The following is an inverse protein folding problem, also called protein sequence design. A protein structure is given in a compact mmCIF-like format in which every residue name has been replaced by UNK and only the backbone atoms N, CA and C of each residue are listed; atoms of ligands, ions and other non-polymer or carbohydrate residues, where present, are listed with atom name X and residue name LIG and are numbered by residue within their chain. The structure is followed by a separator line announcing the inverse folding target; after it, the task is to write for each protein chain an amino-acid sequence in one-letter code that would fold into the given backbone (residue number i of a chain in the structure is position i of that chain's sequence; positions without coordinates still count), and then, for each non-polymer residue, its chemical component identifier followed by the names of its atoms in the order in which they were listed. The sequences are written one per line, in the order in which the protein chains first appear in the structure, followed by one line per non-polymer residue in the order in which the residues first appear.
data_IF_238723585622
#
_entry.id   IF_238723585622
#
_cell.length_a   1.000
_cell.length_b   1.000
_cell.length_c   1.000
_cell.angle_alpha   90.00
_cell.angle_beta   90.00
_cell.angle_gamma   90.00
#
_symmetry.space_group_name_H-M   'P 1'
#
loop_
_entity.id
_entity.type
_entity.pdbx_description
1 polymer ?
#
# COMPACT_ATOMS: atom_id res chain seq x y z
N UNK A 1 6.45 -81.32 -15.34
CA UNK A 1 5.82 -80.09 -15.73
C UNK A 1 5.96 -79.46 -14.15
N UNK A 2 6.73 -78.37 -14.55
CA UNK A 2 7.97 -77.37 -13.89
C UNK A 2 7.91 -76.93 -12.49
N UNK A 3 8.87 -77.19 -11.89
CA UNK A 3 9.56 -76.55 -10.79
C UNK A 3 10.08 -75.25 -10.49
N UNK A 4 9.16 -74.17 -9.90
CA UNK A 4 9.25 -72.73 -9.53
C UNK A 4 10.64 -72.77 -8.45
N UNK A 5 11.99 -72.29 -8.90
CA UNK A 5 12.54 -71.88 -8.07
C UNK A 5 12.98 -70.30 -7.65
N UNK A 6 12.78 -69.51 -6.60
CA UNK A 6 12.98 -67.85 -6.70
C UNK A 6 14.36 -67.88 -6.80
N UNK A 7 14.77 -66.46 -7.57
CA UNK A 7 15.72 -65.72 -7.49
C UNK A 7 15.26 -64.05 -7.04
N UNK A 8 16.41 -63.63 -6.29
CA UNK A 8 16.37 -62.53 -6.06
C UNK A 8 16.46 -60.89 -7.18
N UNK A 9 15.84 -59.96 -6.78
CA UNK A 9 15.80 -58.42 -7.33
C UNK A 9 15.88 -57.81 -5.97
N UNK A 10 16.59 -56.69 -5.65
CA UNK A 10 17.42 -55.74 -5.05
C UNK A 10 16.78 -54.57 -6.33
N UNK A 11 15.96 -54.16 -5.59
CA UNK A 11 15.61 -52.48 -6.21
C UNK A 11 15.75 -51.41 -5.09
N UNK A 12 16.76 -50.53 -5.26
CA UNK A 12 16.91 -49.42 -4.38
C UNK A 12 16.39 -47.94 -4.95
N UNK A 13 15.81 -48.18 -3.65
CA UNK A 13 15.17 -46.68 -3.64
C UNK A 13 15.88 -45.59 -3.50
N UNK A 14 15.78 -44.34 -4.35
CA UNK A 14 16.70 -43.22 -4.47
C UNK A 14 15.92 -42.54 -2.78
N UNK A 15 17.20 -42.48 -1.88
CA UNK A 15 17.00 -41.42 -1.15
C UNK A 15 16.82 -39.76 -1.39
N UNK A 16 15.43 -39.52 -1.22
CA UNK A 16 15.57 -38.01 -1.33
C UNK A 16 15.98 -37.63 0.08
N UNK A 17 17.13 -37.06 -0.47
CA UNK A 17 17.91 -35.98 1.04
C UNK A 17 16.84 -34.73 0.42
N UNK A 18 15.80 -34.07 1.34
CA UNK A 18 15.49 -33.16 1.74
C UNK A 18 16.61 -32.11 1.98
N UNK A 19 17.27 -31.61 1.18
CA UNK A 19 18.02 -30.56 1.54
C UNK A 19 17.45 -29.53 2.15
N UNK A 20 17.07 -29.11 3.32
CA UNK A 20 16.30 -27.75 3.59
C UNK A 20 17.40 -27.13 3.23
N UNK A 21 17.90 -26.15 2.53
CA UNK A 21 18.66 -25.23 2.30
C UNK A 21 18.03 -23.55 3.60
N UNK A 22 18.34 -23.95 4.83
CA UNK A 22 18.27 -23.04 5.12
C UNK A 22 19.44 -21.88 5.12
N UNK A 23 19.25 -21.20 4.51
CA UNK A 23 20.01 -20.05 4.09
C UNK A 23 18.91 -18.89 4.10
N UNK A 24 18.95 -18.59 5.20
CA UNK A 24 19.05 -16.65 5.91
C UNK A 24 20.11 -16.16 5.52
N UNK A 25 20.09 -16.17 4.22
CA UNK A 25 21.09 -15.80 3.46
C UNK A 25 21.49 -13.82 3.72
N UNK A 26 22.29 -13.32 4.49
CA UNK A 26 21.99 -12.04 4.24
C UNK A 26 22.26 -11.51 3.00
N UNK A 27 20.81 -10.85 2.76
CA UNK A 27 20.94 -9.92 1.44
C UNK A 27 21.84 -8.81 1.20
N UNK A 28 22.95 -9.23 1.05
CA UNK A 28 24.18 -7.90 0.56
C UNK A 28 23.01 -7.75 -0.81
N UNK A 29 22.70 -5.97 -0.96
CA UNK A 29 21.93 -5.65 -1.74
C UNK A 29 22.73 -5.03 -3.04
N UNK A 30 22.24 -5.78 -4.17
CA UNK A 30 22.87 -5.69 -5.28
C UNK A 30 23.16 -4.22 -5.55
N UNK A 31 24.40 -2.98 -5.42
CA UNK A 31 24.08 -1.70 -5.78
C UNK A 31 23.72 -1.89 -6.92
N UNK A 32 22.24 -0.95 -7.17
CA UNK A 32 21.93 -0.33 -8.15
C UNK A 32 22.44 0.96 -8.50
N UNK A 33 23.41 0.77 -9.61
CA UNK A 33 24.29 1.91 -10.07
C UNK A 33 23.14 2.89 -11.45
N UNK A 34 22.13 2.55 -11.54
CA UNK A 34 21.14 3.43 -12.78
C UNK A 34 20.32 4.08 -12.17
N UNK A 35 19.90 5.02 -12.13
CA UNK A 35 18.48 6.07 -12.09
C UNK A 35 17.64 5.31 -12.50
N UNK A 36 16.53 4.65 -11.77
CA UNK A 36 15.22 4.06 -12.16
C UNK A 36 14.63 5.28 -13.27
N UNK A 37 13.94 4.78 -14.07
CA UNK A 37 12.78 5.71 -14.72
C UNK A 37 11.36 4.55 -14.73
N UNK A 38 10.51 5.17 -14.23
CA UNK A 38 8.81 4.43 -14.32
C UNK A 38 7.97 4.54 -15.49
N UNK A 39 7.24 4.04 -15.81
CA UNK A 39 6.19 4.21 -17.09
C UNK A 39 4.77 4.13 -16.34
N UNK A 40 4.33 4.87 -15.94
CA UNK A 40 2.77 4.92 -15.43
C UNK A 40 1.96 4.46 -16.31
N UNK A 41 2.06 4.38 -17.36
CA UNK A 41 1.09 4.07 -18.53
C UNK A 41 1.37 2.04 -19.02
N UNK A 42 2.46 1.82 -18.13
CA UNK A 42 2.64 0.20 -17.99
C UNK A 42 2.27 -0.15 -16.45
N UNK A 43 1.82 -1.28 -16.57
CA UNK A 43 1.99 -2.11 -15.09
C UNK A 43 3.36 -2.60 -14.63
N UNK A 44 4.18 -1.58 -13.77
CA UNK A 44 5.51 -1.62 -13.01
C UNK A 44 5.54 -3.16 -12.51
N UNK A 45 4.46 -3.49 -11.66
CA UNK A 45 4.21 -4.47 -10.92
C UNK A 45 4.40 -6.23 -11.54
N UNK A 46 4.62 -5.73 -13.09
CA UNK A 46 5.18 -6.88 -13.73
C UNK A 46 6.69 -7.40 -13.78
N UNK A 47 7.56 -6.62 -13.65
CA UNK A 47 8.65 -6.05 -13.54
C UNK A 47 9.22 -5.98 -12.02
N UNK A 48 8.41 -5.29 -10.82
CA UNK A 48 8.88 -5.20 -9.67
C UNK A 48 8.57 -5.48 -8.73
N UNK A 49 8.97 -6.39 -7.58
CA UNK A 49 8.21 -7.13 -6.73
C UNK A 49 8.16 -5.62 -5.50
N UNK A 50 7.38 -5.89 -4.84
CA UNK A 50 7.22 -4.53 -3.70
C UNK A 50 8.14 -5.31 -2.46
N UNK A 51 9.00 -4.27 -1.91
CA UNK A 51 9.79 -4.58 -1.10
C UNK A 51 9.93 -5.24 0.08
N UNK A 52 9.76 -5.76 0.87
CA UNK A 52 9.74 -6.27 2.87
C UNK A 52 10.88 -5.45 3.57
N UNK A 53 10.27 -4.28 3.34
CA UNK A 53 10.96 -3.19 3.96
C UNK A 53 11.55 -3.54 5.46
N UNK A 54 12.61 -3.17 6.03
CA UNK A 54 13.09 -3.69 7.32
C UNK A 54 12.34 -2.77 8.29
N UNK A 55 11.76 -1.81 8.29
CA UNK A 55 10.92 -1.54 9.46
C UNK A 55 9.87 -2.00 10.09
N UNK A 56 9.22 -2.70 9.04
CA UNK A 56 7.79 -3.39 9.66
C UNK A 56 8.97 -4.54 9.68
N UNK A 57 9.42 -5.22 9.32
CA UNK A 57 9.91 -6.69 8.51
C UNK A 57 10.41 -7.33 10.38
N UNK A 58 11.48 -6.32 10.96
CA UNK A 58 12.05 -6.22 12.07
C UNK A 58 10.98 -6.54 13.16
N UNK A 59 9.77 -5.88 13.08
CA UNK A 59 8.23 -5.98 14.44
C UNK A 59 8.15 -7.60 13.92
N UNK A 60 7.74 -8.44 12.26
CA UNK A 60 7.49 -9.34 12.45
C UNK A 60 8.49 -10.38 12.72
N UNK A 61 9.39 -10.39 12.55
CA UNK A 61 10.57 -11.55 13.19
C UNK A 61 10.50 -11.39 14.36
N UNK A 62 10.10 -10.25 15.13
CA UNK A 62 10.33 -10.10 16.52
C UNK A 62 8.86 -11.27 17.05
N UNK A 63 8.13 -10.44 16.28
CA UNK A 63 6.38 -11.15 16.66
C UNK A 63 6.71 -12.93 16.42
N UNK A 64 7.38 -13.52 15.74
CA UNK A 64 6.92 -14.89 15.45
C UNK A 64 8.13 -15.57 16.02
N UNK A 65 9.48 -14.52 16.91
CA UNK A 65 10.03 -15.09 17.84
C UNK A 65 9.06 -15.42 19.26
N UNK A 66 7.90 -14.77 19.47
CA UNK A 66 6.95 -15.25 20.54
C UNK A 66 6.25 -16.38 20.29
N UNK A 67 5.87 -16.99 19.12
CA UNK A 67 5.34 -18.13 18.64
C UNK A 67 6.10 -19.12 19.43
N UNK A 68 5.21 -20.38 20.11
CA UNK A 68 5.72 -21.45 20.53
C UNK A 68 5.51 -22.56 19.41
N UNK A 69 4.35 -22.51 19.08
CA UNK A 69 4.23 -23.86 18.10
C UNK A 69 5.20 -23.43 16.63
N UNK A 70 5.63 -24.54 16.06
CA UNK A 70 6.84 -24.69 15.39
C UNK A 70 6.43 -24.06 13.83
N UNK A 71 4.93 -24.59 13.37
CA UNK A 71 3.92 -24.48 12.12
C UNK A 71 3.62 -23.08 11.78
N UNK A 72 3.14 -22.36 13.07
CA UNK A 72 2.78 -21.68 13.09
C UNK A 72 3.49 -20.40 12.98
N UNK A 73 4.83 -20.34 14.25
CA UNK A 73 5.91 -19.91 13.98
C UNK A 73 6.74 -19.76 12.26
N UNK A 74 6.75 -20.98 11.68
CA UNK A 74 7.17 -20.72 10.27
C UNK A 74 6.48 -20.12 8.96
N UNK A 75 4.92 -20.37 9.55
CA UNK A 75 3.98 -19.40 8.97
C UNK A 75 4.32 -17.91 8.92
N UNK A 76 4.58 -17.62 10.24
CA UNK A 76 4.67 -16.17 10.75
C UNK A 76 5.78 -15.43 10.27
N UNK A 77 6.84 -16.29 9.82
CA UNK A 77 8.53 -16.02 9.68
C UNK A 77 8.32 -15.62 8.12
N UNK A 78 6.89 -16.34 7.35
CA UNK A 78 6.89 -15.88 5.86
C UNK A 78 6.40 -14.87 5.51
N UNK A 79 5.39 -14.19 6.58
CA UNK A 79 4.95 -12.72 6.63
C UNK A 79 6.06 -11.73 6.37
N UNK A 80 6.88 -12.09 7.16
CA UNK A 80 8.43 -11.02 7.36
C UNK A 80 8.98 -10.96 5.82
N UNK A 81 8.90 -11.78 4.70
CA UNK A 81 9.57 -12.15 3.20
C UNK A 81 8.20 -11.32 2.34
N UNK A 82 7.10 -10.77 3.08
CA UNK A 82 6.03 -10.31 2.25
C UNK A 82 6.06 -8.77 2.10
N UNK A 83 6.04 -8.35 1.02
CA UNK A 83 6.31 -6.79 0.38
C UNK A 83 5.05 -5.84 1.17
N UNK A 84 5.52 -4.66 2.29
CA UNK A 84 4.74 -3.59 2.68
C UNK A 84 4.65 -2.49 2.13
N UNK A 85 4.14 -1.45 2.23
CA UNK A 85 4.49 -0.43 2.35
C UNK A 85 4.12 0.40 3.86
N UNK A 86 5.51 1.51 3.48
CA UNK A 86 6.27 2.15 5.19
C UNK A 86 4.85 2.94 4.94
N UNK A 87 4.45 3.32 6.26
CA UNK A 87 3.60 4.54 6.38
C UNK A 87 4.62 5.90 6.82
N UNK A 88 3.93 7.14 6.41
CA UNK A 88 4.32 8.32 6.99
C UNK A 88 3.48 9.26 7.45
N UNK A 89 2.95 9.28 8.53
CA UNK A 89 1.71 9.81 9.18
C UNK A 89 2.62 11.77 9.49
N UNK A 90 3.58 11.57 9.72
CA UNK A 90 4.31 12.80 10.24
C UNK A 90 5.63 13.24 9.85
N UNK A 91 6.32 14.46 10.13
CA UNK A 91 7.67 14.95 9.89
C UNK A 91 8.66 13.68 10.37
N UNK A 92 8.32 13.02 11.85
CA UNK A 92 9.30 12.20 12.34
C UNK A 92 9.37 10.60 11.67
N UNK A 93 8.26 10.36 10.87
CA UNK A 93 8.49 9.16 9.94
C UNK A 93 9.29 9.94 8.75
N UNK A 94 9.84 10.42 8.36
CA UNK A 94 10.40 11.39 7.02
C UNK A 94 11.89 10.34 6.65
N UNK A 95 12.44 10.30 8.38
CA UNK A 95 13.70 9.41 8.31
C UNK A 95 13.70 7.80 8.67
N UNK A 96 12.16 7.05 8.19
CA UNK A 96 12.50 6.15 8.02
C UNK A 96 12.57 5.71 6.74
N UNK A 97 12.46 6.57 5.79
CA UNK A 97 12.59 6.46 4.23
C UNK A 97 14.01 5.93 4.13
N UNK A 98 15.20 6.98 4.55
CA UNK A 98 16.31 6.53 4.68
C UNK A 98 17.04 5.47 5.36
N UNK A 99 15.99 5.01 6.28
CA UNK A 99 16.56 3.24 6.60
C UNK A 99 15.96 2.48 5.92
N UNK A 100 14.86 2.31 5.51
CA UNK A 100 13.75 1.88 4.15
C UNK A 100 14.85 1.29 2.83
N UNK A 101 15.28 2.68 2.29
CA UNK A 101 16.07 2.27 1.22
C UNK A 101 17.21 1.53 0.99
N UNK A 102 17.88 1.25 2.23
CA UNK A 102 19.27 0.41 2.65
C UNK A 102 19.48 -0.51 1.77
N UNK A 103 18.46 -1.18 2.13
CA UNK A 103 18.51 -2.68 1.61
C UNK A 103 17.42 -3.27 0.46
N UNK A 104 16.64 -2.06 -0.03
CA UNK A 104 16.53 -2.50 -1.75
C UNK A 104 16.84 -3.09 -2.67
N UNK A 105 16.92 -4.14 -3.02
CA UNK A 105 17.45 -4.79 -4.03
C UNK A 105 17.10 -4.00 -5.64
N UNK A 106 18.11 -3.79 -6.66
CA UNK A 106 17.31 -4.11 -7.89
C UNK A 106 16.35 -4.89 -8.23
N UNK A 107 15.27 -4.29 -9.25
CA UNK A 107 13.91 -5.18 -9.45
C UNK A 107 13.48 -5.19 -8.47
N UNK A 108 13.14 -4.50 -7.11
CA UNK A 108 12.72 -4.49 -5.83
C UNK A 108 11.53 -2.67 -6.08
N UNK A 109 10.83 -2.27 -5.25
CA UNK A 109 10.22 -1.34 -5.71
C UNK A 109 9.79 -1.06 -3.96
N UNK A 110 10.17 0.31 -3.69
CA UNK A 110 9.79 0.75 -1.95
C UNK A 110 8.71 1.28 -2.05
N UNK A 111 7.57 0.78 -1.13
CA UNK A 111 6.15 0.87 -1.13
C UNK A 111 6.05 1.99 0.42
N UNK A 112 5.53 3.38 -0.47
CA UNK A 112 5.25 4.20 0.88
C UNK A 112 3.84 4.98 0.87
N UNK A 113 3.18 5.12 2.14
CA UNK A 113 1.69 5.35 1.90
C UNK A 113 2.16 6.87 2.61
N UNK A 114 1.55 8.00 2.27
CA UNK A 114 1.58 8.72 2.88
C UNK A 114 0.52 9.83 3.00
N UNK A 115 0.40 10.05 4.08
CA UNK A 115 -1.02 10.51 5.61
C UNK A 115 -0.90 11.22 6.23
N UNK A 116 -0.03 12.34 5.87
CA UNK A 116 -0.51 13.84 6.38
C UNK A 116 -1.36 14.58 6.62
N UNK A 117 -2.03 14.22 6.03
CA UNK A 117 -3.39 15.84 6.45
C UNK A 117 -4.00 15.37 7.34
N UNK A 118 -4.38 16.31 8.14
CA UNK A 118 -5.57 16.73 9.17
C UNK A 118 -6.81 16.67 8.48
N UNK A 119 -7.68 15.41 9.54
CA UNK A 119 -8.87 15.72 9.16
C UNK A 119 -9.25 15.22 10.42
N UNK A 120 -8.72 16.44 11.61
CA UNK A 120 -9.06 17.24 12.56
C UNK A 120 -10.59 18.28 12.49
N UNK A 121 -11.29 17.88 13.22
CA UNK A 121 -12.73 18.61 12.98
C UNK A 121 -13.95 18.31 12.79
N UNK A 122 -13.31 17.45 11.65
CA UNK A 122 -14.00 16.90 10.87
C UNK A 122 -14.53 14.53 11.90
N UNK A 123 -15.67 15.27 12.21
CA UNK A 123 -16.18 13.46 12.72
C UNK A 123 -17.25 13.30 12.21
N UNK A 124 -17.69 11.64 11.82
CA UNK A 124 -18.78 11.06 11.88
C UNK A 124 -19.09 9.76 12.84
N UNK A 125 -19.58 10.56 13.70
CA UNK A 125 -20.74 9.40 14.39
C UNK A 125 -20.55 9.16 15.36
N UNK A 126 -18.29 8.03 15.90
CA UNK A 126 -18.19 7.21 16.02
C UNK A 126 -17.08 7.46 17.16
N UNK A 127 -16.57 9.28 17.69
CA UNK A 127 -15.97 9.77 18.43
C UNK A 127 -14.72 8.69 18.87
N UNK A 128 -13.55 8.69 18.13
CA UNK A 128 -11.80 8.62 18.15
C UNK A 128 -11.49 8.17 16.55
N UNK A 129 -11.27 9.27 16.10
CA UNK A 129 -9.61 8.74 15.63
C UNK A 129 -8.60 8.65 16.57
N UNK A 130 -7.94 8.09 17.47
CA UNK A 130 -7.69 8.76 18.57
C UNK A 130 -6.17 8.89 17.89
N UNK A 131 -5.69 10.00 18.22
CA UNK A 131 -4.08 10.13 18.55
C UNK A 131 -3.12 10.74 17.93
N UNK A 132 -3.86 11.14 17.12
CA UNK A 132 -2.92 12.27 16.06
C UNK A 132 -2.86 13.75 15.36
N UNK A 133 -2.83 14.97 16.33
CA UNK A 133 -3.07 16.27 15.72
C UNK A 133 -1.92 16.31 14.24
N UNK A 134 -2.61 15.83 13.29
CA UNK A 134 -1.83 16.00 12.02
C UNK A 134 -2.28 18.07 11.88
N UNK A 135 -0.84 18.17 11.32
CA UNK A 135 -1.18 19.77 11.06
C UNK A 135 -1.15 19.96 9.22
N UNK A 136 -2.41 20.56 8.80
CA UNK A 136 -2.14 20.48 7.52
C UNK A 136 -1.67 21.85 6.80
N UNK A 137 -1.10 22.58 7.70
CA UNK A 137 -1.06 23.93 7.61
C UNK A 137 0.55 24.30 6.46
N UNK A 138 1.18 23.20 7.49
CA UNK A 138 2.73 23.36 6.42
C UNK A 138 3.18 21.58 5.76
N UNK A 139 2.21 21.23 5.48
CA UNK A 139 1.76 20.15 4.87
C UNK A 139 2.72 19.43 3.70
N UNK A 140 2.80 20.61 2.68
CA UNK A 140 3.53 20.66 2.08
C UNK A 140 5.36 20.54 2.29
N UNK A 141 5.27 21.64 2.67
CA UNK A 141 6.64 22.17 2.82
C UNK A 141 7.43 21.26 4.21
N UNK A 142 6.62 20.72 5.29
CA UNK A 142 7.40 19.63 6.29
C UNK A 142 7.47 18.56 5.75
N UNK A 143 5.95 18.00 4.94
CA UNK A 143 6.59 16.26 4.69
C UNK A 143 6.44 16.21 2.70
N UNK A 144 5.69 16.96 2.36
CA UNK A 144 5.71 16.50 0.77
C UNK A 144 7.28 16.69 0.65
N UNK A 145 7.59 17.72 0.66
CA UNK A 145 8.93 18.32 -0.60
C UNK A 145 10.17 17.56 0.46
N UNK A 146 10.45 17.36 1.69
CA UNK A 146 11.44 16.47 2.21
C UNK A 146 11.36 15.28 2.11
N UNK A 147 9.94 14.47 0.93
CA UNK A 147 9.44 13.28 0.99
C UNK A 147 10.18 13.08 -0.40
N UNK A 148 9.75 14.01 -0.79
CA UNK A 148 9.81 14.38 -2.73
C UNK A 148 11.46 14.53 -2.90
N UNK A 149 12.14 15.11 -2.36
CA UNK A 149 13.44 15.35 -2.38
C UNK A 149 14.25 14.04 -1.94
N UNK A 150 14.21 13.54 -0.81
CA UNK A 150 14.86 11.67 -0.70
C UNK A 150 14.11 11.16 -1.90
N UNK A 151 12.95 10.91 -1.89
CA UNK A 151 12.93 9.94 -3.58
C UNK A 151 13.90 10.67 -4.67
N UNK A 152 13.98 11.77 -5.01
CA UNK A 152 15.13 12.49 -5.67
C UNK A 152 16.26 12.05 -5.68
N UNK A 153 16.61 11.71 -4.01
CA UNK A 153 17.89 11.83 -3.95
C UNK A 153 18.37 10.40 -4.58
N UNK A 154 17.27 9.54 -3.98
CA UNK A 154 17.47 8.03 -3.71
C UNK A 154 17.36 7.16 -5.53
N UNK A 155 17.54 8.15 -6.19
CA UNK A 155 17.13 8.31 -7.49
C UNK A 155 17.30 6.32 -8.55
N UNK A 156 18.55 5.51 -7.81
CA UNK A 156 18.88 4.50 -8.26
C UNK A 156 17.21 3.08 -7.74
N UNK A 157 16.38 3.75 -6.60
CA UNK A 157 15.16 3.06 -5.89
C UNK A 157 14.59 3.27 -6.56
N UNK A 158 13.23 2.28 -7.18
CA UNK A 158 12.33 2.26 -7.28
C UNK A 158 11.07 2.66 -6.11
N UNK A 159 10.09 3.40 -6.69
CA UNK A 159 8.61 3.75 -5.59
C UNK A 159 7.46 3.86 -6.32
N UNK A 160 6.88 2.92 -5.04
CA UNK A 160 5.40 3.13 -5.38
C UNK A 160 4.18 4.28 -3.99
N UNK A 161 3.34 5.11 -4.42
CA UNK A 161 3.33 6.15 -3.07
C UNK A 161 1.88 6.21 -3.88
N UNK A 162 1.02 5.80 -2.21
CA UNK A 162 -0.09 5.80 -2.04
C UNK A 162 -0.28 7.49 -0.94
N UNK A 163 -1.23 8.58 -1.87
CA UNK A 163 -1.89 9.65 -1.27
C UNK A 163 -2.73 9.59 -0.59
N UNK A 164 -2.70 10.21 0.53
CA UNK A 164 -4.07 10.64 2.16
C UNK A 164 -5.00 9.46 1.87
N UNK A 165 -4.81 8.31 2.18
CA UNK A 165 -5.86 7.03 2.73
C UNK A 165 -6.47 7.60 3.75
N UNK A 166 -7.95 8.05 3.74
CA UNK A 166 -9.12 8.29 4.83
C UNK A 166 -9.38 9.15 4.75
N UNK A 167 -9.28 10.22 4.41
CA UNK A 167 -9.77 11.86 3.98
C UNK A 167 -10.53 11.43 3.16
N UNK A 168 -10.76 11.15 1.98
CA UNK A 168 -11.65 11.26 0.90
C UNK A 168 -13.04 11.56 1.53
N UNK A 169 -13.81 10.63 2.72
CA UNK A 169 -14.93 10.53 3.11
C UNK A 169 -15.42 11.86 3.18
N UNK A 170 -14.54 12.47 4.31
CA UNK A 170 -14.88 13.53 4.63
C UNK A 170 -14.77 14.67 3.94
N UNK A 171 -14.47 14.48 2.77
CA UNK A 171 -14.78 15.27 1.53
C UNK A 171 -15.84 14.87 0.76
N UNK A 172 -16.46 13.93 0.51
CA UNK A 172 -17.50 13.61 -0.75
C UNK A 172 -18.69 13.14 -0.06
N UNK A 173 -18.59 12.17 1.00
CA UNK A 173 -19.90 12.03 2.06
C UNK A 173 -20.54 12.84 2.84
N UNK A 174 -19.77 13.66 3.24
CA UNK A 174 -19.97 14.74 4.15
C UNK A 174 -20.05 16.36 3.75
N UNK A 175 -20.43 16.65 2.59
CA UNK A 175 -19.76 17.93 1.91
C UNK A 175 -20.90 19.08 3.07
N UNK A 176 -21.75 18.59 3.41
CA UNK A 176 -22.50 19.77 4.22
C UNK A 176 -22.26 19.58 5.85
N UNK A 177 -21.58 19.03 6.54
CA UNK A 177 -20.94 19.22 7.46
C UNK A 177 -20.42 20.43 7.89
N UNK A 178 -20.76 21.86 8.31
CA UNK A 178 -19.94 23.17 8.19
C UNK A 178 -18.37 22.77 9.32
N UNK A 179 -18.43 21.82 10.21
CA UNK A 179 -17.13 21.33 10.64
C UNK A 179 -15.94 20.25 9.69
N UNK A 180 -16.48 20.16 8.97
CA UNK A 180 -15.23 19.60 7.92
C UNK A 180 -14.69 20.77 6.67
N UNK A 181 -15.73 21.64 6.73
CA UNK A 181 -14.89 22.56 5.41
C UNK A 181 -13.36 22.67 5.57
N UNK A 182 -12.51 22.66 6.79
CA UNK A 182 -10.82 23.20 7.19
C UNK A 182 -10.28 21.54 6.42
N UNK A 183 -10.62 20.61 6.57
CA UNK A 183 -10.38 19.08 6.06
C UNK A 183 -10.88 19.02 4.50
N UNK A 184 -11.93 19.55 3.93
CA UNK A 184 -12.38 19.94 2.33
C UNK A 184 -11.29 20.87 1.77
N UNK A 185 -10.98 21.53 2.47
CA UNK A 185 -10.37 23.07 1.88
C UNK A 185 -8.69 22.65 1.98
N UNK A 186 -8.37 21.87 2.97
CA UNK A 186 -6.55 21.23 2.89
C UNK A 186 -6.71 20.04 1.96
N UNK A 187 -7.75 18.99 2.16
CA UNK A 187 -7.71 18.34 1.02
C UNK A 187 -7.13 19.14 -0.90
N UNK A 188 -8.12 19.92 -0.69
CA UNK A 188 -8.52 20.25 -2.44
C UNK A 188 -7.12 21.08 -2.45
N UNK A 189 -6.32 21.78 -1.12
CA UNK A 189 -5.29 22.76 -1.72
C UNK A 189 -4.59 21.86 -1.90
N UNK A 190 -4.14 20.68 -1.07
CA UNK A 190 -3.04 20.05 -0.59
C UNK A 190 -2.39 19.39 -1.53
N UNK A 191 -3.38 18.17 -1.37
CA UNK A 191 -3.40 16.79 -2.28
C UNK A 191 -3.17 17.07 -3.74
N UNK A 192 -3.77 17.82 -4.63
CA UNK A 192 -3.34 18.21 -6.18
C UNK A 192 -1.90 18.53 -5.77
N UNK A 193 -1.35 19.50 -4.93
CA UNK A 193 0.30 19.92 -4.87
C UNK A 193 0.69 18.58 -4.46
N UNK A 194 0.72 18.16 -3.74
CA UNK A 194 1.40 16.26 -3.23
C UNK A 194 1.57 15.83 -4.75
N UNK A 195 0.55 15.64 -5.55
CA UNK A 195 0.64 14.70 -6.39
C UNK A 195 1.40 14.91 -7.52
N UNK A 196 1.64 16.38 -7.75
CA UNK A 196 2.48 17.46 -8.56
C UNK A 196 3.82 17.07 -7.98
N UNK A 197 4.45 17.59 -6.84
CA UNK A 197 5.29 17.63 -6.12
C UNK A 197 5.95 15.86 -6.10
N UNK A 198 5.06 14.80 -6.03
CA UNK A 198 5.94 13.82 -6.10
C UNK A 198 5.13 12.99 -7.33
N UNK A 199 6.06 13.75 -8.91
CA UNK A 199 5.73 13.55 -10.15
C UNK A 199 7.63 13.38 -10.40
N UNK A 200 7.64 12.16 -9.78
CA UNK A 200 9.43 12.48 -9.89
C UNK A 200 9.61 10.66 -10.89
N UNK A 201 10.27 10.83 -11.72
CA UNK A 201 10.90 9.85 -12.78
C UNK A 201 10.50 8.37 -11.88
N UNK A 202 11.24 8.21 -11.05
CA UNK A 202 11.27 7.02 -9.88
C UNK A 202 10.17 6.31 -9.11
N UNK A 203 9.34 7.15 -9.14
CA UNK A 203 8.20 6.98 -8.37
C UNK A 203 6.35 6.81 -9.66
N UNK A 204 6.50 6.13 -8.85
CA UNK A 204 4.38 6.09 -9.09
C UNK A 204 3.56 6.11 -8.18
N UNK A 205 2.39 6.65 -8.57
CA UNK A 205 1.77 7.46 -7.64
C UNK A 205 -0.11 6.86 -7.81
N UNK A 206 -0.85 6.76 -7.17
CA UNK A 206 -1.53 6.24 -6.59
C UNK A 206 -2.31 7.24 -5.85
N UNK A 207 -3.68 7.84 -6.08
CA UNK A 207 -4.37 8.37 -4.95
C UNK A 207 -5.30 7.54 -4.02
N UNK A 208 -5.63 7.47 -2.79
CA UNK A 208 -6.21 6.63 -2.51
C UNK A 208 -8.00 7.18 -2.37
N UNK A 209 -9.06 6.07 -3.19
CA UNK A 209 -10.21 6.45 -3.05
C UNK A 209 -10.61 5.10 -2.70
N UNK A 210 -10.78 4.66 -1.50
CA UNK A 210 -11.13 4.05 -0.09
C UNK A 210 -11.65 2.66 -0.27
N UNK A 211 -12.63 2.56 -0.23
CA UNK A 211 -13.13 0.90 -0.13
C UNK A 211 -14.76 0.61 -0.72
N UNK A 212 -15.04 -0.48 -1.34
CA UNK A 212 -16.60 -0.86 -2.14
C UNK A 212 -17.45 -0.26 -0.69
N UNK A 213 -17.35 -1.11 0.33
CA UNK A 213 -18.16 -0.57 1.62
C UNK A 213 -18.21 0.85 2.20
N UNK A 214 -17.47 1.66 1.48
CA UNK A 214 -17.18 2.99 1.41
C UNK A 214 -18.17 3.80 0.25
N UNK A 215 -17.42 3.54 -1.25
CA UNK A 215 -17.87 4.35 -1.89
C UNK A 215 -18.24 3.41 -2.96
N UNK A 216 -18.68 2.21 -3.07
CA UNK A 216 -19.29 0.64 -3.93
C UNK A 216 -20.55 0.84 -3.96
N UNK A 217 -21.50 1.58 -2.96
CA UNK A 217 -22.73 1.20 -2.70
C UNK A 217 -23.85 1.41 -4.10
N UNK A 218 -24.93 1.49 -4.13
CA UNK A 218 -26.01 1.48 -4.72
C UNK A 218 -26.32 2.69 -4.59
N UNK A 219 -26.54 3.68 -5.28
CA UNK A 219 -27.24 5.38 -5.26
C UNK A 219 -28.61 4.98 -4.26
N UNK A 220 -29.53 4.13 -4.61
CA UNK A 220 -30.79 4.06 -3.74
C UNK A 220 -30.42 3.57 -2.17
N UNK A 221 -29.12 3.49 -1.69
CA UNK A 221 -28.73 2.98 -0.46
C UNK A 221 -27.81 3.78 -0.06
N UNK A 222 -27.60 5.32 -0.28
CA UNK A 222 -26.81 5.66 0.09
C UNK A 222 -26.83 7.52 0.08
N UNK A 223 -26.58 8.27 0.76
CA UNK A 223 -27.57 9.84 1.07
C UNK A 223 -25.91 10.43 0.41
N UNK A 224 -24.77 10.13 -0.38
CA UNK A 224 -24.43 10.73 -1.50
C UNK A 224 -24.52 10.03 -2.92
N UNK A 225 -24.39 10.63 -3.75
CA UNK A 225 -24.08 10.40 -5.31
C UNK A 225 -22.63 9.38 -5.41
N UNK A 226 -22.61 8.67 -5.76
CA UNK A 226 -21.23 7.89 -6.63
C UNK A 226 -20.37 8.39 -7.62
N UNK A 227 -21.42 8.85 -8.20
CA UNK A 227 -20.43 10.09 -9.12
C UNK A 227 -20.05 11.10 -8.39
N UNK A 228 -20.34 11.88 -6.91
CA UNK A 228 -19.50 12.80 -6.13
C UNK A 228 -18.15 12.42 -6.09
N UNK A 229 -17.58 11.06 -5.78
CA UNK A 229 -16.65 10.27 -5.16
C UNK A 229 -15.44 10.65 -6.77
N UNK A 230 -16.22 9.97 -8.14
CA UNK A 230 -15.25 10.55 -9.28
C UNK A 230 -15.57 11.28 -9.50
N UNK A 231 -15.98 12.51 -9.52
CA UNK A 231 -15.96 14.12 -10.06
C UNK A 231 -14.98 14.29 -8.81
N UNK A 232 -14.65 14.31 -7.29
CA UNK A 232 -13.77 14.93 -6.94
C UNK A 232 -12.02 14.31 -6.66
N UNK A 233 -12.41 12.89 -7.15
CA UNK A 233 -11.15 12.31 -7.61
C UNK A 233 -10.37 12.94 -9.29
N UNK A 234 -11.74 13.01 -10.12
CA UNK A 234 -11.18 13.42 -11.02
C UNK A 234 -10.72 15.35 -10.93
N UNK A 235 -11.37 15.98 -10.40
CA UNK A 235 -11.43 17.22 -10.17
C UNK A 235 -9.78 17.82 -9.09
N UNK A 236 -9.37 16.34 -7.63
CA UNK A 236 -7.86 16.83 -7.72
C UNK A 236 -6.86 15.93 -8.11
N UNK A 237 -6.86 15.28 -9.42
CA UNK A 237 -6.12 14.96 -10.69
C UNK A 237 -5.61 15.96 -11.64
N UNK A 238 -7.28 16.70 -11.85
CA UNK A 238 -6.85 17.60 -12.82
C UNK A 238 -6.12 19.14 -12.43
N UNK A 239 -6.93 19.21 -11.31
CA UNK A 239 -5.98 20.62 -10.53
C UNK A 239 -4.66 20.43 -9.94
N UNK A 240 -3.91 18.71 -9.85
CA UNK A 240 -2.62 18.30 -9.75
C UNK A 240 -1.86 18.52 -11.17
N UNK A 241 -2.90 18.62 -12.54
CA UNK A 241 -1.69 18.70 -14.01
C UNK A 241 -2.50 17.92 -14.55
N UNK A 242 -3.13 17.24 -14.74
CA UNK A 242 -4.07 16.53 -15.37
C UNK A 242 -2.99 15.63 -16.31
N UNK A 243 -3.27 15.33 -17.74
CA UNK A 243 -2.18 14.66 -18.68
C UNK A 243 -0.76 15.39 -18.53
N UNK A 244 -0.31 16.33 -17.83
CA UNK A 244 1.31 16.39 -17.83
C UNK A 244 1.48 15.81 -16.63
N UNK A 245 0.52 15.16 -15.56
CA UNK A 245 1.57 14.20 -14.83
C UNK A 245 2.06 13.09 -15.60
N UNK A 246 3.30 12.54 -14.78
CA UNK A 246 4.10 11.64 -15.97
C UNK A 246 3.88 10.06 -14.93
N UNK A 247 3.55 10.74 -13.92
CA UNK A 247 3.83 9.00 -13.03
C UNK A 247 2.93 8.61 -12.17
N UNK A 248 1.29 9.83 -12.15
CA UNK A 248 0.25 9.48 -11.78
C UNK A 248 -0.17 8.50 -12.86
N UNK A 249 -0.70 7.02 -11.53
CA UNK A 249 -1.11 5.92 -12.30
C UNK A 249 -2.85 5.96 -12.21
N UNK A 250 -3.47 5.87 -11.06
CA UNK A 250 -4.74 6.11 -11.04
C UNK A 250 -4.81 6.54 -9.64
N UNK A 251 -5.72 5.11 -8.87
CA UNK A 251 -6.49 5.00 -7.33
C UNK A 251 -5.58 3.89 -6.71
N UNK A 252 -5.90 3.94 -5.63
CA UNK A 252 -5.22 2.84 -4.72
C UNK A 252 -6.92 2.22 -4.14
N UNK A 253 -7.27 1.29 -3.40
CA UNK A 253 -8.28 0.91 -2.78
C UNK A 253 -8.33 -0.19 -1.39
N UNK A 254 -9.54 -0.65 -0.71
CA UNK A 254 -9.23 -1.39 0.16
C UNK A 254 -8.05 -1.07 1.13
N UNK A 255 -7.66 -0.01 1.65
CA UNK A 255 -6.19 0.30 2.70
C UNK A 255 -7.44 0.44 3.76
N UNK A 256 -6.01 -0.40 4.45
CA UNK A 256 -6.68 -0.95 5.69
C UNK A 256 -8.15 -0.91 6.07
N UNK A 257 -8.78 -1.59 4.75
CA UNK A 257 -9.88 -2.49 5.20
C UNK A 257 -10.00 -3.62 4.86
N UNK A 258 -10.96 -4.35 4.80
CA UNK A 258 -11.20 -5.82 4.83
C UNK A 258 -12.61 -6.31 3.65
N UNK A 259 -12.32 -5.70 2.90
CA UNK A 259 -13.13 -6.51 1.75
C UNK A 259 -12.50 -7.22 0.99
N UNK A 260 -13.18 -8.20 0.34
CA UNK A 260 -13.15 -9.39 -0.36
C UNK A 260 -12.40 -8.42 -1.84
N UNK A 261 -11.79 -9.38 -2.25
CA UNK A 261 -10.83 -8.80 -3.86
C UNK A 261 -12.56 -9.00 -4.64
N UNK A 262 -12.66 -10.27 -4.92
CA UNK A 262 -13.64 -11.34 -5.57
C UNK A 262 -14.31 -12.12 -4.74
N UNK A 263 -15.39 -11.89 -4.74
CA UNK A 263 -15.95 -13.09 -3.59
C UNK A 263 -17.13 -13.78 -4.40
N UNK A 264 -17.66 -14.96 -4.70
CA UNK A 264 -19.55 -15.09 -4.72
C UNK A 264 -19.73 -16.30 -3.95
N UNK A 265 -21.30 -16.02 -3.40
CA UNK A 265 -21.57 -14.89 -2.94
C UNK A 265 -20.77 -13.42 -2.50
N UNK A 266 -21.16 -12.49 -2.53
CA UNK A 266 -20.53 -11.53 -1.85
C UNK A 266 -20.95 -11.29 -0.25
N UNK A 267 -19.80 -10.52 0.07
CA UNK A 267 -19.79 -10.71 1.65
C UNK A 267 -21.39 -10.21 2.09
N UNK A 268 -21.61 -10.73 2.98
CA UNK A 268 -23.03 -10.37 4.06
C UNK A 268 -22.87 -9.80 5.38
N UNK A 269 -22.95 -8.64 5.65
CA UNK A 269 -22.89 -7.91 7.05
C UNK A 269 -23.62 -7.53 7.47
N UNK A 270 -23.97 -7.88 8.73
CA UNK A 270 -25.37 -7.68 9.51
C UNK A 270 -25.86 -6.44 9.65
N UNK A 271 -27.05 -5.75 8.67
CA UNK A 271 -27.60 -5.00 8.22
C UNK A 271 -27.08 -4.39 6.83
N UNK A 272 -26.54 -4.72 6.48
CA UNK A 272 -26.02 -4.19 5.37
C UNK A 272 -25.67 -5.01 3.65
N UNK A 273 -26.25 -4.47 2.65
CA UNK A 273 -26.25 -5.02 1.13
C UNK A 273 -24.96 -4.17 0.47
N UNK A 274 -23.73 -4.27 0.71
CA UNK A 274 -22.76 -3.40 -0.09
C UNK A 274 -22.70 -4.03 -1.53
N UNK A 275 -22.48 -3.36 -2.44
CA UNK A 275 -21.87 -4.37 -4.12
C UNK A 275 -20.34 -4.23 -3.79
N UNK A 276 -19.62 -5.39 -3.57
CA UNK A 276 -18.63 -5.68 -3.13
C UNK A 276 -17.69 -5.59 -4.57
N UNK A 277 -17.70 -4.99 -5.76
CA UNK A 277 -17.32 -5.54 -7.10
C UNK A 277 -15.90 -4.30 -7.28
N UNK A 278 -15.02 -4.53 -7.54
CA UNK A 278 -14.39 -4.15 -8.48
C UNK A 278 -13.91 -5.03 -9.71
N UNK A 279 -15.07 -4.77 -10.35
CA UNK A 279 -14.87 -5.35 -11.79
C UNK A 279 -14.00 -4.84 -12.57
N UNK A 280 -12.97 -5.81 -13.66
CA UNK A 280 -12.37 -5.31 -14.57
C UNK A 280 -12.51 -4.26 -15.23
#
# INVERSE_FOLDING_TARGET
MFSTKSFFACMALPTFVCALSSKVGNRAPSVCMEAVTLDATKNIWLNYTLHPQDVYRTHYLAAANLINDAEQKERALRVADSGTFLWLESEGDIPKIDQAVKDVPCGNILGLVINGLSHAGCDEATGRTPWQKRDSTHYIENIIMPIAERIKNYNTTAFALIIEPDILPFVVRNPYHKECLQAQSAYRTNTPQAIKALDIPNAITYLDAKHGGWFGWNPSRTNYDPKDVARELTATWQAAGSTSLTQFRGISVNIRSYNSWDMVPGETFTDENAIFFQSD
#
